data_IF_394825188236
#
_entry.id   IF_394825188236
#
_cell.length_a   1.000
_cell.length_b   1.000
_cell.length_c   1.000
_cell.angle_alpha   90.00
_cell.angle_beta   90.00
_cell.angle_gamma   90.00
#
_symmetry.space_group_name_H-M   'P 1'
#
loop_
_entity.id
_entity.type
_entity.pdbx_description
1 polymer ?
#
# COMPACT_ATOMS: atom_id res chain seq x y z
N UNK A 1 -120.28 -209.88 112.88
CA UNK A 1 -119.00 -209.80 113.54
C UNK A 1 -118.86 -208.70 113.86
N UNK A 2 -118.53 -207.70 114.90
CA UNK A 2 -118.52 -206.51 115.14
C UNK A 2 -116.81 -205.90 114.79
N UNK A 3 -117.12 -204.46 113.98
CA UNK A 3 -116.04 -204.01 113.71
C UNK A 3 -114.54 -204.85 114.51
N UNK A 4 -113.79 -204.85 114.16
CA UNK A 4 -112.49 -204.66 115.22
C UNK A 4 -111.71 -203.70 114.97
N UNK A 5 -111.33 -203.22 116.39
CA UNK A 5 -110.72 -201.59 116.61
C UNK A 5 -109.33 -202.02 115.42
N UNK A 6 -109.28 -201.09 114.39
CA UNK A 6 -108.03 -200.52 114.08
C UNK A 6 -106.97 -199.84 114.79
N UNK A 7 -106.48 -200.47 115.69
CA UNK A 7 -105.27 -199.64 116.23
C UNK A 7 -104.07 -201.02 116.38
N UNK A 8 -102.83 -200.56 116.59
CA UNK A 8 -101.76 -201.24 116.68
C UNK A 8 -101.78 -202.31 117.69
N UNK A 9 -102.96 -202.51 118.87
CA UNK A 9 -102.65 -203.10 119.94
C UNK A 9 -104.38 -204.18 119.62
N UNK A 10 -104.93 -204.08 118.25
CA UNK A 10 -106.03 -204.71 118.45
C UNK A 10 -105.74 -205.69 117.91
N UNK A 11 -106.06 -207.05 118.82
CA UNK A 11 -106.31 -207.89 117.93
C UNK A 11 -107.56 -208.74 117.52
N UNK A 12 -108.41 -207.70 117.62
CA UNK A 12 -110.01 -207.72 116.69
C UNK A 12 -109.69 -208.07 115.25
N UNK A 13 -109.91 -208.94 114.51
CA UNK A 13 -109.83 -208.97 113.16
C UNK A 13 -110.79 -207.64 112.40
N UNK A 14 -109.83 -207.13 111.77
CA UNK A 14 -110.40 -205.80 111.29
C UNK A 14 -111.43 -206.66 109.77
N UNK A 15 -112.34 -206.05 109.61
CA UNK A 15 -113.15 -206.09 108.40
C UNK A 15 -112.59 -205.92 107.11
N UNK A 16 -113.73 -205.86 106.30
CA UNK A 16 -113.80 -206.23 104.74
C UNK A 16 -113.66 -204.21 104.62
N UNK A 17 -114.48 -203.23 105.46
CA UNK A 17 -114.89 -202.19 105.20
C UNK A 17 -113.74 -201.04 105.94
N UNK A 18 -112.80 -201.85 106.35
CA UNK A 18 -111.13 -201.23 106.84
C UNK A 18 -110.03 -201.70 105.93
N UNK A 19 -110.11 -202.47 105.12
CA UNK A 19 -109.23 -202.52 103.90
C UNK A 19 -109.68 -202.10 102.62
N UNK A 20 -110.77 -201.56 102.35
CA UNK A 20 -111.57 -200.95 101.17
C UNK A 20 -110.74 -199.29 101.24
N UNK A 21 -111.20 -199.20 102.51
CA UNK A 21 -110.89 -197.07 102.54
C UNK A 21 -109.26 -197.32 102.16
N UNK A 22 -107.96 -197.85 102.80
CA UNK A 22 -106.95 -198.04 102.17
C UNK A 22 -106.28 -197.71 100.89
N UNK A 23 -107.27 -198.74 99.88
CA UNK A 23 -107.13 -199.10 98.73
C UNK A 23 -107.89 -197.68 97.85
N UNK A 24 -108.44 -197.23 98.40
CA UNK A 24 -109.18 -196.19 97.75
C UNK A 24 -108.59 -194.70 97.61
N UNK A 25 -107.45 -194.75 98.55
CA UNK A 25 -106.39 -193.60 98.76
C UNK A 25 -105.21 -194.04 98.08
N UNK A 26 -105.22 -195.29 97.94
CA UNK A 26 -103.71 -195.14 97.07
C UNK A 26 -103.97 -195.39 95.58
N UNK A 27 -105.22 -195.46 95.26
CA UNK A 27 -105.97 -195.36 93.91
C UNK A 27 -105.56 -193.45 93.58
N UNK A 28 -106.07 -192.84 94.50
CA UNK A 28 -105.94 -191.33 94.20
C UNK A 28 -104.29 -191.15 94.76
N UNK A 29 -103.41 -191.37 95.14
CA UNK A 29 -102.08 -190.95 95.11
C UNK A 29 -101.49 -191.45 93.84
N UNK A 30 -101.18 -192.57 93.14
CA UNK A 30 -101.36 -193.02 91.62
C UNK A 30 -101.60 -191.51 90.56
N UNK A 31 -102.52 -191.58 90.94
CA UNK A 31 -103.69 -190.20 90.37
C UNK A 31 -102.47 -189.20 89.91
N UNK A 32 -102.39 -188.61 91.34
CA UNK A 32 -101.32 -187.24 91.74
C UNK A 32 -100.29 -187.17 91.53
N UNK A 33 -99.38 -188.51 91.39
CA UNK A 33 -98.19 -188.83 90.89
C UNK A 33 -98.08 -188.56 89.32
N UNK A 34 -99.14 -189.14 88.37
CA UNK A 34 -98.95 -189.06 87.29
C UNK A 34 -99.42 -187.37 86.29
N UNK A 35 -99.96 -186.44 87.26
CA UNK A 35 -100.11 -184.93 87.02
C UNK A 35 -98.70 -184.79 87.39
N UNK A 36 -98.25 -184.36 88.46
CA UNK A 36 -97.10 -184.09 88.87
C UNK A 36 -96.00 -184.30 88.03
N UNK A 37 -95.84 -185.41 87.56
CA UNK A 37 -94.53 -186.02 86.53
C UNK A 37 -95.12 -185.14 85.19
N UNK A 38 -96.19 -185.44 84.71
CA UNK A 38 -96.40 -184.27 83.50
C UNK A 38 -96.06 -182.50 83.85
N UNK A 39 -96.49 -181.82 84.51
CA UNK A 39 -96.08 -180.89 85.08
C UNK A 39 -94.67 -180.43 85.01
N UNK A 40 -93.89 -181.16 85.75
CA UNK A 40 -92.41 -181.47 86.09
C UNK A 40 -91.88 -181.47 84.22
N UNK A 41 -92.56 -182.04 83.52
CA UNK A 41 -91.65 -182.27 82.12
C UNK A 41 -92.16 -180.82 81.65
N UNK A 42 -93.14 -180.35 81.55
CA UNK A 42 -93.15 -178.99 81.23
C UNK A 42 -92.43 -177.57 81.69
N UNK A 43 -92.33 -177.61 83.02
CA UNK A 43 -91.22 -176.86 83.58
C UNK A 43 -90.21 -176.96 82.94
N UNK A 44 -89.84 -178.18 83.35
CA UNK A 44 -88.10 -178.68 82.45
C UNK A 44 -88.05 -177.88 80.65
N UNK A 45 -89.23 -178.24 80.10
CA UNK A 45 -88.86 -177.62 78.51
C UNK A 45 -88.81 -175.98 78.36
N UNK A 46 -89.73 -175.29 79.07
CA UNK A 46 -89.58 -174.26 79.14
C UNK A 46 -88.38 -173.31 79.88
N UNK A 47 -87.52 -173.57 81.09
CA UNK A 47 -86.43 -173.70 81.71
C UNK A 47 -85.39 -173.76 80.42
N UNK A 48 -85.48 -174.80 79.28
CA UNK A 48 -84.17 -174.81 78.39
C UNK A 48 -84.68 -173.99 77.33
N UNK A 49 -85.55 -173.38 76.56
CA UNK A 49 -85.84 -172.44 76.08
C UNK A 49 -85.55 -171.21 76.50
N UNK A 50 -85.55 -170.79 77.83
CA UNK A 50 -85.60 -169.57 78.24
C UNK A 50 -83.65 -169.60 78.79
N UNK A 51 -83.41 -170.60 78.85
CA UNK A 51 -81.75 -170.42 78.71
C UNK A 51 -81.18 -170.43 77.73
N UNK A 52 -81.67 -170.75 76.81
CA UNK A 52 -81.07 -170.70 75.23
C UNK A 52 -81.38 -169.24 74.95
N UNK A 53 -82.39 -168.74 75.16
CA UNK A 53 -83.11 -166.90 74.72
C UNK A 53 -81.71 -165.91 75.48
N UNK A 54 -81.44 -166.41 76.46
CA UNK A 54 -80.81 -165.58 77.64
C UNK A 54 -79.31 -165.52 76.93
N UNK A 55 -78.83 -166.74 76.73
CA UNK A 55 -77.33 -167.02 76.08
C UNK A 55 -77.47 -166.10 75.00
N UNK A 56 -78.09 -166.32 73.80
CA UNK A 56 -78.16 -165.46 72.65
C UNK A 56 -77.93 -163.53 72.73
N UNK A 57 -78.90 -163.47 73.82
CA UNK A 57 -78.94 -161.49 74.22
C UNK A 57 -77.76 -161.69 75.17
N UNK A 58 -77.22 -162.28 75.84
CA UNK A 58 -75.15 -162.31 76.02
C UNK A 58 -74.35 -162.17 75.35
N UNK A 59 -74.19 -162.74 74.18
CA UNK A 59 -73.98 -162.68 73.03
C UNK A 59 -73.75 -161.26 72.00
N UNK A 60 -75.33 -161.52 72.08
CA UNK A 60 -75.65 -159.81 71.35
C UNK A 60 -75.15 -158.55 72.12
N UNK A 61 -75.01 -158.72 73.08
CA UNK A 61 -74.50 -157.62 74.33
C UNK A 61 -73.02 -157.09 74.20
N UNK A 62 -72.61 -159.14 74.37
CA UNK A 62 -70.80 -158.94 74.17
C UNK A 62 -70.57 -158.34 72.64
N UNK A 63 -71.16 -158.58 71.78
CA UNK A 63 -70.80 -157.95 70.69
C UNK A 63 -70.70 -156.93 70.43
N UNK A 64 -71.70 -156.22 70.88
CA UNK A 64 -72.32 -154.94 70.97
C UNK A 64 -71.37 -154.03 71.90
N UNK A 65 -70.58 -154.46 72.75
CA UNK A 65 -69.73 -153.91 73.87
C UNK A 65 -68.32 -153.68 73.07
N UNK A 66 -67.82 -154.51 72.29
CA UNK A 66 -66.65 -154.57 71.06
C UNK A 66 -66.86 -153.78 69.91
N UNK A 67 -68.03 -153.12 69.62
CA UNK A 67 -67.65 -152.53 68.56
C UNK A 67 -68.86 -150.88 69.10
N UNK A 68 -69.57 -150.49 70.20
CA UNK A 68 -69.69 -149.56 70.75
C UNK A 68 -68.60 -148.27 71.24
N UNK A 69 -69.15 -146.73 71.71
CA UNK A 69 -68.07 -146.21 72.08
C UNK A 69 -68.56 -146.62 73.17
N UNK A 70 -67.80 -146.86 74.22
CA UNK A 70 -67.65 -147.31 75.94
C UNK A 70 -67.30 -145.75 76.41
N UNK A 71 -67.69 -145.68 77.92
CA UNK A 71 -67.06 -144.54 78.51
C UNK A 71 -66.70 -145.50 79.82
N UNK A 72 -65.19 -145.24 79.60
CA UNK A 72 -64.11 -145.48 79.99
C UNK A 72 -64.10 -144.85 81.34
N UNK A 73 -65.11 -144.16 81.97
CA UNK A 73 -64.73 -143.47 83.14
C UNK A 73 -64.92 -141.67 83.21
N UNK A 74 -63.67 -141.17 82.16
CA UNK A 74 -63.87 -139.94 81.96
C UNK A 74 -64.15 -139.47 80.58
N UNK A 75 -64.19 -140.54 79.77
CA UNK A 75 -64.42 -140.21 78.27
C UNK A 75 -65.26 -141.35 77.38
N UNK A 76 -65.69 -140.95 76.07
CA UNK A 76 -65.99 -142.01 75.63
C UNK A 76 -65.17 -142.43 74.55
N UNK A 77 -64.30 -143.75 74.86
CA UNK A 77 -63.59 -144.28 74.28
C UNK A 77 -63.28 -144.94 72.54
N UNK A 78 -62.68 -144.70 71.82
CA UNK A 78 -62.80 -145.15 70.41
C UNK A 78 -62.04 -146.35 70.35
N UNK A 79 -61.30 -146.78 71.39
CA UNK A 79 -60.39 -147.96 71.09
C UNK A 79 -61.23 -149.51 70.84
N UNK A 80 -60.31 -149.78 69.85
CA UNK A 80 -61.43 -151.36 68.87
C UNK A 80 -60.75 -152.30 69.08
N UNK A 81 -60.93 -153.42 69.21
CA UNK A 81 -59.78 -154.43 69.21
C UNK A 81 -58.98 -154.56 69.93
N UNK A 82 -57.85 -154.52 68.93
CA UNK A 82 -56.48 -154.29 69.77
C UNK A 82 -55.46 -152.69 69.62
N UNK A 83 -56.75 -151.77 68.81
CA UNK A 83 -56.33 -150.24 68.85
C UNK A 83 -56.42 -149.69 69.89
N UNK A 84 -55.31 -148.90 70.29
CA UNK A 84 -55.70 -148.17 71.47
C UNK A 84 -56.73 -146.58 71.34
N UNK A 85 -56.14 -146.00 69.85
CA UNK A 85 -57.44 -145.78 69.46
C UNK A 85 -57.61 -146.05 67.97
N UNK A 86 -58.93 -145.19 68.10
CA UNK A 86 -59.66 -145.21 66.49
C UNK A 86 -60.25 -144.09 65.79
N UNK A 87 -60.31 -143.68 64.23
CA UNK A 87 -61.33 -142.85 63.85
C UNK A 87 -62.95 -142.64 64.20
N UNK A 88 -63.19 -141.76 64.07
CA UNK A 88 -64.39 -141.46 64.07
C UNK A 88 -64.63 -140.67 63.31
N UNK A 89 -65.68 -141.60 62.30
CA UNK A 89 -65.49 -141.08 60.74
C UNK A 89 -67.46 -140.37 60.79
N UNK A 90 -68.04 -140.20 59.99
CA UNK A 90 -68.91 -139.04 59.92
C UNK A 90 -69.56 -137.98 60.95
N UNK A 91 -68.11 -137.47 61.82
CA UNK A 91 -68.31 -136.38 62.94
C UNK A 91 -68.99 -135.24 61.80
N UNK A 92 -70.31 -135.01 62.11
CA UNK A 92 -71.11 -133.79 61.55
C UNK A 92 -69.80 -132.58 62.08
N UNK A 93 -69.52 -131.07 61.48
CA UNK A 93 -69.02 -130.14 61.82
C UNK A 93 -69.62 -129.52 62.97
N UNK A 94 -68.76 -129.72 63.81
CA UNK A 94 -69.21 -128.85 65.04
C UNK A 94 -70.05 -127.58 65.58
N UNK A 95 -71.04 -127.29 66.09
CA UNK A 95 -71.01 -125.41 66.36
C UNK A 95 -69.98 -124.90 66.52
N UNK A 96 -69.68 -124.06 65.49
CA UNK A 96 -68.30 -122.86 66.05
C UNK A 96 -68.73 -121.70 66.73
N UNK A 97 -69.02 -122.12 68.38
CA UNK A 97 -69.14 -120.97 69.16
C UNK A 97 -68.26 -121.07 70.84
N UNK A 98 -68.16 -120.30 71.51
CA UNK A 98 -67.63 -120.04 72.98
C UNK A 98 -68.10 -121.02 73.65
N UNK A 99 -69.27 -121.73 73.98
CA UNK A 99 -69.97 -122.36 74.40
C UNK A 99 -70.09 -123.93 74.01
N UNK A 100 -69.66 -124.08 72.99
CA UNK A 100 -69.57 -125.17 72.05
C UNK A 100 -68.83 -126.86 73.02
N UNK A 101 -69.63 -127.29 73.27
CA UNK A 101 -68.72 -129.13 73.53
C UNK A 101 -69.04 -130.34 72.34
N UNK A 102 -69.43 -129.13 71.03
CA UNK A 102 -69.63 -130.50 69.70
C UNK A 102 -67.83 -130.55 69.27
N UNK A 103 -67.83 -131.84 69.02
CA UNK A 103 -66.66 -132.27 68.32
C UNK A 103 -66.52 -131.16 66.97
N UNK A 104 -65.12 -130.72 66.27
CA UNK A 104 -64.80 -130.33 65.57
C UNK A 104 -64.16 -131.33 64.52
N UNK A 105 -64.60 -131.24 63.16
CA UNK A 105 -64.15 -132.61 62.23
C UNK A 105 -62.62 -131.86 61.67
N UNK A 106 -62.08 -132.49 60.75
CA UNK A 106 -61.24 -132.41 60.28
C UNK A 106 -61.34 -130.85 59.03
N UNK A 107 -62.48 -130.91 58.48
CA UNK A 107 -62.91 -129.55 57.61
C UNK A 107 -62.29 -128.48 57.95
N UNK A 108 -62.82 -128.05 59.88
CA UNK A 108 -62.95 -126.89 60.36
C UNK A 108 -61.61 -127.01 61.05
N UNK A 109 -60.55 -127.61 61.12
CA UNK A 109 -59.40 -127.24 61.20
C UNK A 109 -58.65 -127.22 60.49
N UNK A 110 -59.26 -127.64 58.91
CA UNK A 110 -58.32 -127.31 57.84
C UNK A 110 -58.56 -125.44 57.37
N UNK A 111 -59.89 -125.73 57.58
CA UNK A 111 -60.27 -124.12 57.54
C UNK A 111 -59.88 -123.16 58.28
N UNK A 112 -59.45 -123.09 59.48
CA UNK A 112 -58.44 -122.51 60.24
C UNK A 112 -57.05 -122.35 59.84
N UNK A 113 -56.51 -123.80 59.56
CA UNK A 113 -55.00 -123.23 59.11
C UNK A 113 -54.60 -122.85 58.17
N UNK A 114 -55.67 -123.01 57.22
CA UNK A 114 -55.86 -121.91 55.64
C UNK A 114 -55.82 -120.48 56.11
N UNK A 115 -56.48 -120.49 56.80
CA UNK A 115 -57.07 -118.49 57.13
C UNK A 115 -55.33 -117.74 57.73
N UNK A 116 -54.54 -119.15 59.06
CA UNK A 116 -53.46 -118.79 59.33
C UNK A 116 -52.53 -118.96 58.44
N UNK A 117 -52.54 -119.62 57.25
CA UNK A 117 -51.72 -119.46 56.27
C UNK A 117 -51.65 -118.45 55.76
N UNK A 118 -52.86 -117.88 55.34
CA UNK A 118 -53.34 -116.74 54.36
C UNK A 118 -52.37 -115.34 55.32
N UNK A 119 -52.94 -115.39 56.59
CA UNK A 119 -52.44 -114.49 57.43
C UNK A 119 -51.16 -114.42 57.64
N UNK A 120 -50.35 -115.53 57.63
CA UNK A 120 -48.84 -115.76 57.22
C UNK A 120 -48.13 -115.31 55.87
N UNK A 121 -48.97 -115.35 54.95
CA UNK A 121 -48.55 -114.76 54.18
C UNK A 121 -48.90 -113.10 53.68
N UNK A 122 -49.82 -112.58 53.95
CA UNK A 122 -50.30 -111.14 54.10
C UNK A 122 -49.11 -110.33 55.17
N UNK A 123 -48.65 -111.52 56.36
CA UNK A 123 -47.66 -110.69 57.40
C UNK A 123 -46.31 -110.65 56.21
N UNK A 124 -45.94 -111.94 55.86
CA UNK A 124 -44.69 -111.71 54.88
C UNK A 124 -44.31 -110.35 54.25
N UNK A 125 -46.04 -110.19 53.34
CA UNK A 125 -46.22 -108.98 51.73
C UNK A 125 -46.14 -108.14 52.74
N UNK A 126 -46.45 -107.44 54.12
CA UNK A 126 -46.69 -106.20 54.67
C UNK A 126 -45.41 -105.87 55.23
N UNK A 127 -44.22 -106.84 55.35
CA UNK A 127 -42.92 -106.60 56.01
C UNK A 127 -42.23 -106.23 54.74
N UNK A 128 -42.50 -106.95 53.72
CA UNK A 128 -41.86 -106.58 52.27
C UNK A 128 -42.32 -105.10 51.86
N UNK A 129 -43.03 -104.56 52.01
CA UNK A 129 -44.16 -103.25 51.71
C UNK A 129 -43.30 -102.41 52.44
N UNK A 130 -43.24 -102.17 53.71
CA UNK A 130 -42.35 -101.73 54.81
C UNK A 130 -40.93 -101.26 54.36
N UNK A 131 -40.34 -102.64 54.07
CA UNK A 131 -38.86 -102.30 53.96
C UNK A 131 -38.44 -101.56 52.68
N UNK A 132 -39.63 -101.90 51.66
CA UNK A 132 -39.53 -100.72 50.37
C UNK A 132 -39.50 -99.50 50.68
N UNK A 133 -40.85 -99.18 51.82
CA UNK A 133 -41.38 -97.96 52.01
C UNK A 133 -40.34 -96.91 52.71
N UNK A 134 -39.53 -97.93 53.56
CA UNK A 134 -37.94 -97.33 54.32
C UNK A 134 -37.41 -97.03 53.36
N UNK A 135 -36.61 -97.19 52.43
CA UNK A 135 -35.77 -97.69 51.48
C UNK A 135 -36.40 -96.40 50.18
N UNK A 136 -37.31 -96.33 50.07
CA UNK A 136 -38.04 -95.04 49.41
C UNK A 136 -37.77 -93.70 50.18
N UNK A 137 -38.41 -93.88 51.22
CA UNK A 137 -38.33 -92.65 52.16
C UNK A 137 -36.56 -92.20 52.32
N UNK A 138 -35.61 -92.94 52.58
CA UNK A 138 -34.05 -92.96 52.70
C UNK A 138 -33.62 -92.12 51.62
N UNK A 139 -34.13 -92.72 50.28
CA UNK A 139 -33.37 -91.89 49.03
C UNK A 139 -34.50 -90.49 48.78
N UNK A 140 -35.37 -90.76 49.25
CA UNK A 140 -36.35 -89.02 49.33
C UNK A 140 -35.64 -87.95 50.07
N UNK A 141 -35.06 -88.76 51.41
CA UNK A 141 -34.80 -87.69 52.16
C UNK A 141 -32.76 -87.39 51.74
N UNK A 142 -32.52 -88.16 51.11
CA UNK A 142 -30.85 -87.93 50.34
C UNK A 142 -31.36 -86.98 49.64
N UNK A 143 -32.14 -86.81 48.48
CA UNK A 143 -32.50 -86.25 47.62
C UNK A 143 -32.50 -84.94 47.87
N UNK A 144 -33.61 -85.02 49.26
CA UNK A 144 -34.17 -83.52 49.80
C UNK A 144 -32.90 -82.85 50.45
N UNK A 145 -31.93 -83.50 50.78
CA UNK A 145 -30.66 -83.15 51.33
C UNK A 145 -29.99 -82.63 49.88
N UNK A 146 -29.46 -83.14 48.86
CA UNK A 146 -29.17 -82.44 47.73
C UNK A 146 -29.85 -81.61 47.14
N UNK A 147 -31.24 -80.96 47.00
CA UNK A 147 -31.74 -80.21 47.20
C UNK A 147 -31.58 -79.05 47.40
N UNK A 148 -31.41 -78.91 49.12
CA UNK A 148 -31.28 -77.92 50.07
C UNK A 148 -29.92 -77.48 49.52
N UNK A 149 -28.63 -78.56 49.17
CA UNK A 149 -27.76 -77.65 49.11
C UNK A 149 -27.43 -77.18 47.39
N UNK A 150 -28.18 -77.49 46.51
CA UNK A 150 -28.02 -76.88 45.49
C UNK A 150 -28.74 -75.52 45.89
N UNK A 151 -29.73 -75.49 46.39
CA UNK A 151 -30.53 -74.05 46.67
C UNK A 151 -29.37 -73.47 47.17
N UNK A 152 -29.09 -73.71 48.53
CA UNK A 152 -28.10 -72.88 49.20
C UNK A 152 -27.19 -72.12 48.47
N UNK A 153 -26.52 -73.36 47.21
CA UNK A 153 -25.36 -72.84 46.13
C UNK A 153 -26.22 -71.64 44.83
N UNK A 154 -27.31 -71.86 45.12
CA UNK A 154 -27.92 -71.13 44.12
C UNK A 154 -28.25 -69.37 44.65
N UNK A 155 -27.97 -69.61 45.69
CA UNK A 155 -28.92 -68.27 46.61
C UNK A 155 -26.94 -67.74 46.85
N UNK A 156 -26.48 -67.98 46.78
CA UNK A 156 -24.91 -67.82 46.84
C UNK A 156 -24.44 -66.73 45.93
N UNK A 157 -24.70 -67.79 44.50
CA UNK A 157 -24.78 -67.27 43.05
C UNK A 157 -24.92 -65.86 42.83
N UNK A 158 -26.46 -66.14 43.32
CA UNK A 158 -27.44 -64.43 43.00
C UNK A 158 -27.40 -63.85 43.88
N UNK A 159 -26.33 -64.20 45.11
CA UNK A 159 -25.94 -62.77 45.79
C UNK A 159 -24.62 -62.02 45.16
N UNK A 160 -24.00 -63.20 44.30
CA UNK A 160 -22.49 -62.71 43.97
C UNK A 160 -23.02 -61.89 42.78
N UNK A 161 -23.98 -62.51 41.99
CA UNK A 161 -24.64 -61.59 40.73
C UNK A 161 -25.26 -60.53 41.19
N UNK A 162 -25.72 -60.34 41.60
CA UNK A 162 -26.45 -58.45 42.58
C UNK A 162 -25.40 -58.08 42.74
N UNK A 163 -24.03 -58.61 43.57
CA UNK A 163 -23.09 -57.41 43.68
C UNK A 163 -22.03 -57.37 42.51
N UNK A 164 -22.00 -58.05 41.60
CA UNK A 164 -21.33 -57.86 40.31
C UNK A 164 -22.47 -56.32 39.38
N UNK A 165 -23.60 -56.85 39.56
CA UNK A 165 -24.88 -56.13 38.77
C UNK A 165 -24.38 -54.66 39.60
N UNK A 166 -24.47 -54.44 40.38
CA UNK A 166 -24.19 -53.15 41.51
C UNK A 166 -22.95 -52.35 41.05
N UNK A 167 -21.70 -53.13 41.23
CA UNK A 167 -20.92 -52.62 40.89
C UNK A 167 -20.91 -52.13 39.27
N UNK A 168 -20.80 -52.91 37.93
CA UNK A 168 -21.39 -52.74 37.00
C UNK A 168 -22.09 -51.18 36.84
N UNK A 169 -23.37 -51.44 37.51
CA UNK A 169 -23.98 -50.04 37.60
C UNK A 169 -23.44 -48.58 37.68
N UNK A 170 -22.30 -48.99 38.96
CA UNK A 170 -21.95 -47.82 39.48
C UNK A 170 -20.49 -47.41 37.99
N UNK A 171 -19.95 -48.27 37.69
CA UNK A 171 -18.95 -48.11 36.54
C UNK A 171 -19.87 -47.57 35.42
N UNK A 172 -20.91 -47.71 35.08
CA UNK A 172 -21.52 -47.35 34.51
C UNK A 172 -21.92 -45.89 34.30
N UNK A 173 -22.24 -45.26 35.53
CA UNK A 173 -22.69 -44.38 36.41
C UNK A 173 -21.52 -43.48 35.80
N UNK A 174 -20.47 -44.13 36.39
CA UNK A 174 -18.98 -43.13 36.30
C UNK A 174 -18.93 -42.62 34.79
N UNK A 175 -18.70 -43.92 34.16
CA UNK A 175 -18.87 -43.78 32.76
C UNK A 175 -19.14 -42.75 31.98
N UNK A 176 -20.96 -42.70 32.33
CA UNK A 176 -21.24 -41.47 31.54
C UNK A 176 -21.45 -40.43 32.26
N UNK A 177 -20.79 -40.05 33.97
CA UNK A 177 -19.90 -38.59 33.68
C UNK A 177 -18.96 -38.34 33.40
N UNK A 178 -18.00 -38.75 33.19
CA UNK A 178 -16.93 -38.92 32.15
C UNK A 178 -17.09 -38.50 31.01
N UNK A 179 -18.05 -39.14 30.01
CA UNK A 179 -18.61 -39.07 29.32
C UNK A 179 -19.38 -37.37 29.11
N UNK A 180 -19.76 -37.00 29.91
CA UNK A 180 -20.43 -35.62 29.73
C UNK A 180 -19.09 -34.61 29.87
N UNK A 181 -18.48 -34.86 30.71
CA UNK A 181 -17.13 -33.93 31.22
C UNK A 181 -16.34 -33.90 29.77
N UNK A 182 -15.83 -35.02 29.16
CA UNK A 182 -15.23 -35.12 27.88
C UNK A 182 -16.09 -34.33 26.96
N UNK A 183 -17.04 -34.67 27.10
CA UNK A 183 -18.22 -33.61 25.81
C UNK A 183 -18.33 -31.78 25.70
N UNK A 184 -18.30 -31.70 27.23
CA UNK A 184 -18.58 -30.16 27.45
C UNK A 184 -16.62 -29.92 27.43
N UNK A 185 -15.80 -30.20 27.80
CA UNK A 185 -14.50 -30.16 27.42
C UNK A 185 -14.01 -30.04 25.51
N UNK A 186 -14.39 -30.86 25.21
CA UNK A 186 -14.62 -30.76 23.14
C UNK A 186 -15.45 -29.26 22.80
N UNK A 187 -16.45 -28.86 23.42
CA UNK A 187 -17.27 -28.00 22.80
C UNK A 187 -16.54 -26.88 22.90
N UNK A 188 -16.05 -26.98 24.66
CA UNK A 188 -14.97 -25.77 24.90
C UNK A 188 -13.79 -25.30 23.69
N UNK A 189 -13.06 -26.94 23.65
CA UNK A 189 -12.34 -26.62 22.80
C UNK A 189 -12.53 -26.46 21.04
N UNK A 190 -13.75 -26.54 21.11
CA UNK A 190 -13.76 -26.21 19.56
C UNK A 190 -14.45 -24.59 19.54
N UNK A 191 -14.99 -24.37 20.98
CA UNK A 191 -15.30 -22.80 20.63
C UNK A 191 -14.32 -21.94 20.72
N UNK A 192 -12.71 -22.22 21.31
CA UNK A 192 -11.78 -21.87 21.05
C UNK A 192 -11.28 -21.66 19.95
N UNK A 193 -10.92 -23.10 19.20
CA UNK A 193 -10.47 -23.00 17.69
C UNK A 193 -11.24 -22.14 16.82
N UNK A 194 -12.69 -21.79 17.02
CA UNK A 194 -13.51 -21.40 16.72
C UNK A 194 -13.18 -19.76 16.27
N UNK A 195 -13.10 -19.47 17.50
CA UNK A 195 -12.00 -17.57 18.15
C UNK A 195 -10.82 -17.77 17.42
N UNK A 196 -9.94 -18.76 17.17
CA UNK A 196 -8.57 -18.68 17.12
C UNK A 196 -8.87 -18.47 15.12
N UNK A 197 -9.62 -18.80 14.81
CA UNK A 197 -9.89 -19.01 13.18
C UNK A 197 -9.95 -18.01 13.03
N UNK A 198 -10.97 -16.65 13.93
CA UNK A 198 -11.31 -15.65 13.30
C UNK A 198 -10.95 -14.91 14.19
N UNK A 199 -9.64 -14.65 14.95
CA UNK A 199 -8.72 -13.43 15.19
C UNK A 199 -7.31 -13.85 14.92
N UNK A 200 -6.89 -14.73 14.43
CA UNK A 200 -5.53 -15.17 14.10
C UNK A 200 -5.21 -14.76 12.30
N UNK A 201 -4.35 -14.27 11.82
CA UNK A 201 -3.30 -14.47 10.79
C UNK A 201 -3.49 -15.90 10.21
N UNK A 202 -3.74 -16.05 9.65
CA UNK A 202 -4.63 -17.17 8.91
C UNK A 202 -3.48 -17.36 7.27
N UNK A 203 -2.84 -18.06 6.95
CA UNK A 203 -2.24 -18.98 5.71
C UNK A 203 -3.61 -18.87 4.82
N UNK A 204 -3.17 -18.08 3.88
CA UNK A 204 -4.22 -18.65 2.47
C UNK A 204 -4.04 -19.60 1.25
N UNK A 205 -2.84 -19.73 1.53
CA UNK A 205 -2.23 -20.79 0.29
C UNK A 205 -1.00 -19.75 -0.49
N UNK A 206 -1.04 -18.58 -0.39
CA UNK A 206 0.05 -17.80 -0.88
C UNK A 206 0.56 -16.61 0.04
N UNK A 207 -0.05 -16.10 0.71
CA UNK A 207 0.16 -15.18 2.37
C UNK A 207 -0.51 -15.36 3.22
N UNK A 208 0.38 -14.72 4.34
CA UNK A 208 -0.82 -14.89 5.82
C UNK A 208 -1.78 -13.40 5.02
N UNK A 209 -3.31 -13.96 5.33
CA UNK A 209 -4.05 -12.99 6.05
C UNK A 209 -4.36 -12.12 7.05
N UNK A 210 -4.27 -10.91 6.99
CA UNK A 210 -5.05 -9.55 7.50
C UNK A 210 -6.73 -9.68 8.05
N UNK A 211 -6.90 -10.22 6.62
CA UNK A 211 -8.88 -10.38 6.78
C UNK A 211 -9.49 -10.61 8.80
N UNK A 212 -10.43 -10.08 9.03
CA UNK A 212 -10.85 -10.22 10.69
C UNK A 212 -12.19 -9.92 10.20
N UNK A 213 -13.44 -10.81 10.67
CA UNK A 213 -14.84 -10.79 10.94
C UNK A 213 -15.42 -10.90 8.82
N UNK A 214 -16.20 -9.62 9.25
CA UNK A 214 -16.48 -9.26 7.68
C UNK A 214 -15.61 -8.43 7.05
N UNK A 215 -14.28 -7.98 7.55
CA UNK A 215 -13.52 -7.05 7.06
C UNK A 215 -12.31 -7.88 5.93
N UNK A 216 -12.42 -7.16 4.86
CA UNK A 216 -11.28 -8.29 3.77
C UNK A 216 -9.96 -7.67 3.75
N UNK A 217 -9.93 -6.52 4.60
CA UNK A 217 -8.36 -6.49 5.00
C UNK A 217 -8.11 -5.44 6.58
N UNK A 218 -7.42 -6.09 7.49
CA UNK A 218 -7.25 -5.26 8.47
C UNK A 218 -6.07 -4.59 8.89
N UNK A 219 -5.59 -3.47 9.62
CA UNK A 219 -4.69 -3.34 10.16
C UNK A 219 -3.77 -3.92 10.96
N UNK A 220 -2.58 -4.11 10.99
CA UNK A 220 -1.28 -4.68 11.51
C UNK A 220 -0.97 -4.14 12.56
N UNK A 221 -1.11 -3.68 13.86
CA UNK A 221 -0.32 -3.00 14.30
C UNK A 221 1.07 -3.22 15.49
N UNK A 222 1.70 -2.52 15.80
CA UNK A 222 2.50 -3.12 16.77
C UNK A 222 3.68 -3.58 16.24
N UNK A 223 3.58 -3.58 14.71
CA UNK A 223 4.79 -3.75 13.98
C UNK A 223 6.24 -3.34 14.46
N UNK A 224 7.31 -3.99 14.58
CA UNK A 224 8.12 -3.26 15.28
C UNK A 224 9.25 -3.07 13.89
N UNK A 225 10.04 -1.88 13.79
CA UNK A 225 10.49 -1.12 13.29
C UNK A 225 11.71 -2.49 12.40
N UNK A 226 11.34 -2.75 10.59
CA UNK A 226 12.27 -3.79 10.57
C UNK A 226 13.53 -3.33 9.91
N UNK A 227 14.37 -4.46 10.17
CA UNK A 227 15.89 -3.99 9.40
C UNK A 227 15.92 -3.40 8.09
N UNK A 228 16.55 -2.28 8.07
CA UNK A 228 16.27 -2.15 7.00
C UNK A 228 17.87 -2.26 5.93
N UNK A 229 17.86 -3.33 4.93
CA UNK A 229 19.17 -4.10 4.44
C UNK A 229 18.46 -4.58 2.80
N UNK A 230 19.28 -4.89 2.50
CA UNK A 230 19.31 -5.57 0.80
C UNK A 230 18.69 -6.72 0.74
N UNK A 231 19.20 -7.20 1.88
CA UNK A 231 18.33 -8.92 2.19
C UNK A 231 17.14 -9.04 2.81
N UNK A 232 16.60 -7.86 3.75
CA UNK A 232 15.63 -7.81 5.05
C UNK A 232 14.35 -8.40 4.14
N UNK A 233 13.48 -8.88 4.93
CA UNK A 233 12.50 -9.65 4.85
C UNK A 233 11.43 -9.52 6.38
N UNK A 234 12.14 -8.26 6.62
CA UNK A 234 10.84 -7.31 7.65
C UNK A 234 9.60 -6.44 7.16
N UNK A 235 9.06 -6.63 7.44
CA UNK A 235 7.89 -5.87 7.44
C UNK A 235 8.56 -4.41 8.08
N UNK A 236 7.98 -3.29 6.87
CA UNK A 236 8.63 -1.82 7.38
C UNK A 236 7.34 -1.07 8.17
N UNK A 237 7.10 -0.78 9.05
CA UNK A 237 5.74 0.13 9.94
C UNK A 237 6.00 1.52 9.20
N UNK A 238 4.56 2.45 10.24
CA UNK A 238 4.56 3.50 9.00
C UNK A 238 5.29 4.39 9.60
N UNK A 239 6.34 4.16 10.89
CA UNK A 239 7.41 5.42 10.89
C UNK A 239 8.59 5.40 10.39
N UNK A 240 8.66 3.98 9.93
CA UNK A 240 10.16 4.06 8.95
C UNK A 240 9.64 4.71 7.71
N UNK A 241 8.06 4.33 6.63
CA UNK A 241 7.90 4.79 5.56
C UNK A 241 7.41 6.39 5.59
N UNK A 242 7.19 6.83 6.89
CA UNK A 242 7.28 7.91 7.21
C UNK A 242 8.56 9.02 7.00
N UNK A 243 9.44 8.73 7.73
CA UNK A 243 10.72 8.93 7.93
C UNK A 243 11.30 9.40 6.31
N UNK A 244 11.34 8.07 5.19
CA UNK A 244 11.59 7.82 3.94
C UNK A 244 10.90 9.27 3.61
N UNK A 245 9.18 9.29 3.40
CA UNK A 245 8.87 10.30 3.03
C UNK A 245 9.15 11.69 2.96
N UNK A 246 9.12 12.17 4.48
CA UNK A 246 9.66 13.51 5.17
C UNK A 246 11.33 13.50 4.49
N UNK A 247 12.30 12.55 3.62
CA UNK A 247 13.29 12.72 3.06
C UNK A 247 13.17 13.16 1.87
N UNK A 248 11.93 12.56 1.22
CA UNK A 248 11.90 12.71 -0.25
C UNK A 248 11.36 14.05 -0.62
N UNK A 249 10.45 14.59 0.69
CA UNK A 249 9.69 16.05 0.32
C UNK A 249 10.63 17.02 0.53
N UNK A 250 11.66 16.53 1.53
CA UNK A 250 12.86 17.48 1.71
C UNK A 250 14.01 17.34 0.38
N UNK A 251 14.19 16.37 0.06
CA UNK A 251 14.70 16.48 -1.44
C UNK A 251 13.92 17.72 -2.89
N UNK A 252 12.53 17.45 -2.45
CA UNK A 252 11.63 18.36 -3.30
C UNK A 252 11.82 19.39 -3.56
N UNK A 253 11.77 19.91 -1.99
CA UNK A 253 12.23 21.22 -2.02
C UNK A 253 13.69 21.99 -2.41
N UNK A 254 14.33 20.80 -2.16
CA UNK A 254 15.79 21.26 -2.61
C UNK A 254 15.81 21.38 -4.08
N UNK A 255 15.00 20.69 -4.65
CA UNK A 255 15.40 20.47 -6.19
C UNK A 255 14.48 22.13 -6.34
N UNK A 256 13.48 21.95 -6.26
CA UNK A 256 12.67 23.49 -6.59
C UNK A 256 13.55 24.61 -6.09
N UNK A 257 14.20 24.78 -4.99
CA UNK A 257 15.47 25.46 -4.69
C UNK A 257 16.37 25.80 -5.87
N UNK A 258 16.80 24.40 -5.97
CA UNK A 258 17.78 24.89 -6.87
C UNK A 258 17.53 25.23 -8.53
N UNK A 259 16.22 24.73 -8.71
CA UNK A 259 15.57 25.39 -9.76
C UNK A 259 15.77 26.81 -9.97
N UNK A 260 15.13 27.40 -8.47
CA UNK A 260 14.72 28.81 -8.54
C UNK A 260 16.06 29.41 -8.92
N UNK A 261 17.08 28.86 -8.55
CA UNK A 261 18.62 29.29 -8.38
C UNK A 261 19.24 30.00 -9.46
N UNK A 262 18.90 28.33 -10.52
CA UNK A 262 19.27 28.18 -12.28
C UNK A 262 18.70 28.99 -12.59
N UNK A 263 17.46 29.45 -12.20
CA UNK A 263 16.65 30.69 -13.20
C UNK A 263 17.04 32.29 -12.93
N UNK A 264 17.65 32.09 -11.45
CA UNK A 264 18.32 33.57 -11.23
C UNK A 264 19.33 33.96 -12.05
N UNK A 265 20.25 32.78 -12.05
CA UNK A 265 21.42 32.55 -12.16
C UNK A 265 21.20 33.00 -14.19
N UNK A 266 20.31 32.30 -14.64
CA UNK A 266 20.41 32.51 -16.25
C UNK A 266 19.65 34.09 -16.47
N UNK A 267 19.12 34.23 -15.68
CA UNK A 267 18.64 36.01 -15.86
C UNK A 267 19.92 36.77 -15.60
N UNK A 268 20.37 36.32 -14.39
CA UNK A 268 21.92 37.55 -13.96
C UNK A 268 22.35 37.58 -15.51
N UNK A 269 23.06 35.92 -15.85
CA UNK A 269 24.33 36.16 -17.21
C UNK A 269 23.43 36.67 -18.52
N UNK A 270 22.23 36.18 -18.84
CA UNK A 270 21.53 37.72 -19.41
C UNK A 270 21.56 38.67 -19.48
N UNK A 271 21.76 38.92 -18.08
CA UNK A 271 21.38 40.72 -18.31
C UNK A 271 23.26 41.13 -18.32
N UNK A 272 23.86 40.61 -17.79
CA UNK A 272 25.32 40.46 -18.04
C UNK A 272 26.30 40.46 -19.39
N UNK A 273 25.31 39.71 -20.17
CA UNK A 273 25.50 39.62 -21.54
C UNK A 273 25.06 40.98 -22.13
N UNK A 274 23.51 41.40 -22.38
CA UNK A 274 22.74 42.51 -22.09
C UNK A 274 24.06 44.10 -22.45
N UNK A 275 24.49 43.87 -21.09
CA UNK A 275 25.30 45.15 -20.70
C UNK A 275 27.24 44.52 -21.25
N UNK A 276 27.41 43.62 -21.95
CA UNK A 276 28.45 43.78 -22.40
C UNK A 276 27.90 44.06 -23.83
N UNK A 277 27.06 43.47 -24.94
CA UNK A 277 26.63 43.92 -25.81
C UNK A 277 26.20 45.26 -26.32
N UNK A 278 26.21 45.77 -25.13
CA UNK A 278 25.93 47.57 -25.26
C UNK A 278 27.31 47.91 -24.69
N UNK A 279 28.40 47.28 -23.88
CA UNK A 279 29.54 48.22 -23.73
C UNK A 279 30.44 48.16 -25.34
N UNK A 280 30.33 46.76 -25.72
CA UNK A 280 31.15 46.39 -27.07
C UNK A 280 30.51 47.52 -28.05
N UNK A 281 28.86 48.04 -28.23
CA UNK A 281 28.42 49.22 -28.92
C UNK A 281 29.47 50.37 -28.45
N UNK A 282 29.30 50.70 -27.51
CA UNK A 282 29.48 51.85 -26.76
C UNK A 282 30.78 52.39 -26.71
N UNK A 283 32.06 51.54 -26.66
CA UNK A 283 33.29 51.46 -26.29
C UNK A 283 34.39 51.65 -27.71
N UNK A 284 34.81 52.83 -27.40
CA UNK A 284 36.27 52.91 -28.25
C UNK A 284 36.98 51.20 -28.13
N UNK A 285 36.57 50.94 -29.62
CA UNK A 285 37.51 49.31 -29.86
C UNK A 285 38.79 49.20 -30.36
N UNK A 286 39.29 48.30 -30.26
CA UNK A 286 40.85 48.06 -30.96
C UNK A 286 40.55 46.91 -32.19
N UNK A 287 40.05 47.42 -33.95
CA UNK A 287 39.84 46.68 -34.94
C UNK A 287 40.98 45.62 -35.12
N UNK A 288 41.71 45.93 -34.70
CA UNK A 288 42.58 44.75 -35.03
C UNK A 288 43.95 45.80 -35.51
N UNK A 289 43.86 47.00 -35.95
CA UNK A 289 45.04 47.75 -36.70
C UNK A 289 44.88 49.13 -35.80
N UNK A 290 43.80 49.75 -35.63
CA UNK A 290 43.61 51.10 -34.84
C UNK A 290 42.26 50.74 -33.55
N UNK A 291 42.31 51.60 -32.93
CA UNK A 291 41.13 52.18 -32.10
C UNK A 291 39.96 53.01 -33.09
N UNK A 292 39.42 52.25 -33.11
CA UNK A 292 37.85 52.56 -33.82
C UNK A 292 36.68 53.27 -32.80
N UNK A 293 36.56 54.27 -33.23
CA UNK A 293 35.64 55.21 -33.07
C UNK A 293 34.00 55.12 -33.36
N UNK A 294 33.55 53.37 -34.52
CA UNK A 294 32.61 53.28 -34.79
C UNK A 294 31.67 53.13 -33.82
N UNK A 295 30.01 53.71 -34.43
CA UNK A 295 29.43 53.00 -32.93
C UNK A 295 27.80 53.12 -33.99
N UNK A 296 27.45 51.79 -34.02
CA UNK A 296 25.81 51.09 -34.57
C UNK A 296 26.21 50.96 -36.14
N UNK A 297 25.68 51.71 -36.81
CA UNK A 297 26.01 52.15 -38.36
C UNK A 297 26.72 53.19 -39.14
N UNK A 298 27.31 53.93 -38.07
CA UNK A 298 28.47 54.75 -38.47
C UNK A 298 29.48 54.14 -38.37
N UNK A 299 30.52 54.80 -39.49
CA UNK A 299 31.94 54.61 -39.96
C UNK A 299 32.63 54.87 -39.18
N UNK A 300 32.20 56.51 -38.56
CA UNK A 300 33.21 57.03 -37.72
C UNK A 300 32.25 57.81 -36.84
N UNK A 301 32.87 58.09 -35.10
CA UNK A 301 31.80 59.00 -34.91
C UNK A 301 32.84 60.29 -34.32
N UNK A 302 32.29 60.80 -33.26
CA UNK A 302 32.76 62.00 -32.60
C UNK A 302 33.63 61.61 -31.43
N UNK A 303 34.71 61.84 -30.87
CA UNK A 303 35.19 62.06 -30.04
C UNK A 303 35.44 63.27 -29.31
N UNK A 304 34.51 63.51 -28.22
CA UNK A 304 34.47 64.92 -27.76
C UNK A 304 34.97 65.02 -25.75
N UNK A 305 35.04 65.65 -25.58
CA UNK A 305 35.78 65.80 -24.17
C UNK A 305 36.97 65.47 -24.03
N UNK A 306 37.89 65.76 -25.61
CA UNK A 306 39.04 65.16 -25.50
C UNK A 306 39.70 66.71 -25.06
N UNK A 307 40.95 66.40 -23.92
CA UNK A 307 41.91 67.17 -22.93
C UNK A 307 42.66 67.88 -24.11
N UNK A 308 42.94 69.14 -24.26
CA UNK A 308 43.82 69.69 -25.08
C UNK A 308 45.07 68.91 -25.11
N UNK A 309 45.49 68.33 -26.33
CA UNK A 309 47.09 67.52 -26.25
C UNK A 309 48.04 68.43 -25.70
N UNK A 310 49.01 67.98 -25.10
CA UNK A 310 50.63 68.11 -25.09
C UNK A 310 51.27 68.70 -26.66
N UNK A 311 51.42 69.99 -26.68
CA UNK A 311 51.91 70.69 -27.82
C UNK A 311 53.17 70.87 -28.16
N UNK A 312 54.30 69.34 -28.22
CA UNK A 312 55.29 69.39 -28.59
C UNK A 312 56.12 68.57 -29.58
N UNK A 313 57.13 68.51 -30.32
CA UNK A 313 57.49 67.58 -31.47
C UNK A 313 56.66 66.20 -31.51
N UNK A 314 57.43 65.36 -30.71
CA UNK A 314 56.67 64.17 -30.31
C UNK A 314 55.56 63.36 -29.47
N UNK A 315 54.45 64.66 -29.33
CA UNK A 315 53.36 64.73 -28.47
C UNK A 315 52.27 63.17 -29.44
N UNK A 316 52.44 62.19 -28.58
CA UNK A 316 51.22 61.36 -29.24
C UNK A 316 49.56 61.43 -28.25
N UNK A 317 49.69 62.97 -27.76
CA UNK A 317 48.18 63.26 -27.15
C UNK A 317 47.48 63.58 -28.40
N UNK A 318 46.23 63.38 -28.42
CA UNK A 318 44.51 63.69 -29.43
C UNK A 318 44.95 64.79 -29.32
N UNK A 319 44.87 66.11 -30.50
CA UNK A 319 44.58 67.18 -30.50
C UNK A 319 43.30 67.58 -30.64
N UNK A 320 42.29 68.36 -29.80
CA UNK A 320 41.11 68.87 -29.47
C UNK A 320 41.10 70.29 -30.92
N UNK A 321 39.79 70.22 -30.97
CA UNK A 321 39.01 71.51 -32.04
C UNK A 321 39.57 72.57 -31.82
N UNK A 322 39.78 72.65 -30.21
CA UNK A 322 40.38 74.54 -29.39
C UNK A 322 41.71 74.72 -30.33
N UNK A 323 42.20 73.67 -30.19
CA UNK A 323 43.24 74.04 -30.31
C UNK A 323 44.25 74.14 -32.02
N UNK A 324 43.23 73.49 -33.03
CA UNK A 324 42.90 73.63 -34.05
C UNK A 324 42.30 74.37 -34.62
N UNK A 325 41.76 75.41 -33.85
CA UNK A 325 41.05 76.19 -34.15
C UNK A 325 42.01 77.91 -33.70
N UNK A 326 42.84 77.58 -32.97
CA UNK A 326 43.46 78.66 -32.30
C UNK A 326 44.34 78.91 -33.17
N UNK A 327 45.41 77.82 -34.04
CA UNK A 327 46.24 77.46 -35.59
C UNK A 327 45.39 78.12 -36.65
N UNK A 328 44.08 77.73 -37.17
CA UNK A 328 43.38 78.32 -38.10
C UNK A 328 43.22 79.84 -37.56
N UNK A 329 42.94 80.69 -36.65
CA UNK A 329 42.66 82.12 -36.50
C UNK A 329 44.16 82.75 -36.67
N UNK A 330 45.66 82.38 -35.90
CA UNK A 330 46.34 82.70 -36.80
C UNK A 330 46.65 82.45 -38.19
N UNK A 331 46.21 81.19 -38.59
CA UNK A 331 46.47 81.37 -40.54
C UNK A 331 45.50 82.59 -40.87
N UNK A 332 44.16 82.78 -40.48
CA UNK A 332 43.41 83.90 -41.15
C UNK A 332 44.23 84.88 -40.80
N UNK A 333 44.43 85.38 -39.55
CA UNK A 333 45.42 86.63 -39.50
C UNK A 333 46.66 86.86 -40.19
N UNK A 334 47.29 85.92 -40.75
CA UNK A 334 48.56 85.90 -41.63
C UNK A 334 47.74 86.59 -43.16
N UNK A 335 46.76 85.70 -43.33
CA UNK A 335 45.89 85.77 -45.03
C UNK A 335 45.88 87.32 -45.04
N UNK A 336 44.96 88.04 -43.53
CA UNK A 336 44.71 89.49 -43.92
C UNK A 336 45.90 90.05 -43.82
N UNK A 337 46.90 89.90 -43.37
CA UNK A 337 48.32 90.65 -43.35
C UNK A 337 48.86 90.46 -44.48
N UNK A 338 48.70 89.22 -45.46
CA UNK A 338 49.41 89.02 -46.77
C UNK A 338 48.20 90.22 -47.29
N UNK A 339 47.04 90.19 -47.56
CA UNK A 339 46.10 90.79 -48.38
C UNK A 339 46.17 92.36 -48.20
N UNK A 340 46.63 92.94 -46.71
CA UNK A 340 47.16 94.40 -46.41
C UNK A 340 48.22 95.05 -47.45
N UNK A 341 49.34 93.94 -47.08
CA UNK A 341 50.31 94.63 -47.46
C UNK A 341 50.90 94.29 -49.19
N UNK A 342 49.38 93.39 -49.64
CA UNK A 342 49.38 93.59 -51.36
C UNK A 342 48.47 94.97 -51.58
N UNK A 343 47.73 95.39 -51.04
CA UNK A 343 47.28 96.29 -50.91
C UNK A 343 47.79 97.64 -50.95
N UNK A 344 48.64 97.76 -50.16
CA UNK A 344 49.68 98.68 -49.37
C UNK A 344 50.59 99.28 -50.95
N UNK A 345 50.91 98.11 -51.29
CA UNK A 345 52.24 98.13 -52.58
C UNK A 345 51.70 98.40 -53.38
N UNK A 346 49.90 98.37 -54.09
CA UNK A 346 49.49 98.49 -55.41
C UNK A 346 49.49 100.44 -55.33
N UNK A 347 49.05 100.57 -54.04
CA UNK A 347 48.55 102.33 -53.97
C UNK A 347 49.92 103.05 -53.72
N UNK A 348 51.32 102.31 -53.60
CA UNK A 348 52.36 103.06 -53.48
C UNK A 348 52.86 102.64 -54.86
N UNK A 349 52.70 102.00 -55.67
CA UNK A 349 52.91 102.07 -57.38
C UNK A 349 51.68 102.92 -57.60
N UNK A 350 50.93 102.98 -57.71
CA UNK A 350 49.75 104.30 -58.13
C UNK A 350 50.23 105.47 -57.92
N UNK A 351 50.93 105.51 -56.88
CA UNK A 351 51.59 106.73 -55.94
C UNK A 351 52.75 107.51 -56.72
N UNK A 352 53.28 105.99 -57.29
CA UNK A 352 54.65 106.49 -58.12
C UNK A 352 54.17 106.99 -59.63
N UNK A 353 53.68 106.51 -59.99
CA UNK A 353 53.75 106.23 -61.23
C UNK A 353 52.47 107.56 -61.85
N UNK A 354 51.87 108.32 -61.05
CA UNK A 354 51.52 109.72 -60.59
C UNK A 354 52.81 110.52 -60.36
N UNK A 355 53.59 110.47 -59.54
CA UNK A 355 54.80 110.99 -59.44
C UNK A 355 55.68 111.34 -61.15
N UNK A 356 55.84 109.91 -61.70
CA UNK A 356 56.73 109.97 -62.87
C UNK A 356 55.78 110.91 -64.01
N UNK A 357 54.36 110.92 -63.79
CA UNK A 357 53.73 111.92 -64.87
C UNK A 357 53.44 113.87 -64.44
N UNK A 358 54.00 113.88 -63.51
CA UNK A 358 53.55 115.30 -62.98
C UNK A 358 55.32 116.45 -62.71
N UNK A 359 56.52 115.04 -62.55
CA UNK A 359 57.50 115.58 -61.93
C UNK A 359 58.42 116.03 -62.65
N UNK A 360 59.17 117.10 -62.56
CA UNK A 360 60.15 117.46 -63.76
C UNK A 360 61.37 116.39 -63.83
N UNK A 361 61.27 115.84 -64.41
CA UNK A 361 62.34 114.31 -64.74
C UNK A 361 63.40 114.49 -64.94
N UNK A 362 64.16 114.02 -64.85
CA UNK A 362 66.22 113.59 -65.61
C UNK A 362 65.64 112.79 -66.87
N UNK A 363 65.56 113.62 -68.51
CA UNK A 363 65.53 112.77 -69.53
C UNK A 363 67.00 111.96 -69.74
N UNK A 364 68.15 112.41 -69.36
CA UNK A 364 69.35 111.61 -69.32
C UNK A 364 70.51 112.47 -69.77
N UNK A 365 70.18 114.04 -70.17
CA UNK A 365 71.01 114.92 -70.73
C UNK A 365 70.42 116.34 -69.96
N UNK A 366 69.29 116.51 -69.95
CA UNK A 366 68.20 117.87 -68.59
C UNK A 366 66.77 117.50 -68.21
N UNK A 367 66.80 118.05 -67.45
CA UNK A 367 65.14 117.88 -67.06
C UNK A 367 64.23 118.43 -67.84
N UNK A 368 63.64 117.16 -68.11
CA UNK A 368 61.97 117.36 -69.16
C UNK A 368 61.78 118.44 -68.51
N UNK A 369 60.06 118.78 -68.93
CA UNK A 369 59.19 119.54 -68.75
C UNK A 369 57.88 118.95 -69.60
N UNK A 370 58.43 117.42 -70.05
CA UNK A 370 57.08 117.01 -70.74
C UNK A 370 56.03 116.33 -69.36
N UNK A 371 55.03 116.13 -69.98
CA UNK A 371 53.78 115.84 -68.83
C UNK A 371 52.68 115.10 -69.66
N UNK A 372 52.34 114.24 -68.53
CA UNK A 372 51.77 113.04 -68.74
C UNK A 372 52.17 111.64 -69.90
N UNK A 373 51.42 110.61 -70.13
CA UNK A 373 51.57 109.37 -70.62
C UNK A 373 52.41 109.74 -72.13
N UNK A 374 51.71 110.91 -73.26
CA UNK A 374 52.20 111.35 -73.96
C UNK A 374 53.30 111.96 -74.19
N UNK A 375 53.77 112.52 -73.41
CA UNK A 375 55.15 113.53 -72.78
C UNK A 375 55.33 114.59 -73.96
N UNK A 376 53.99 115.02 -73.97
CA UNK A 376 53.53 116.44 -74.39
C UNK A 376 54.86 117.19 -73.53
N UNK A 377 55.51 118.61 -74.63
CA UNK A 377 56.33 119.47 -74.03
C UNK A 377 55.29 120.51 -73.61
N UNK A 378 55.26 120.72 -72.15
CA UNK A 378 54.48 121.59 -71.08
C UNK A 378 55.63 122.49 -70.80
N UNK A 379 54.59 123.80 -70.35
CA UNK A 379 54.87 125.36 -69.98
C UNK A 379 55.33 125.24 -68.53
N UNK A 380 56.66 125.50 -68.40
CA UNK A 380 56.88 125.45 -66.71
C UNK A 380 56.26 127.28 -66.34
N UNK A 381 55.28 127.16 -65.33
CA UNK A 381 54.69 128.41 -65.01
C UNK A 381 55.47 128.59 -63.55
N UNK A 382 54.73 130.01 -63.08
CA UNK A 382 55.57 130.23 -61.53
C UNK A 382 57.09 130.16 -61.61
N UNK A 383 57.80 130.45 -62.68
CA UNK A 383 59.15 130.54 -62.93
C UNK A 383 59.02 132.38 -62.21
N UNK A 384 60.09 132.26 -61.18
CA UNK A 384 60.33 133.95 -60.73
C UNK A 384 61.13 134.31 -61.59
N UNK A 385 61.19 135.84 -61.77
CA UNK A 385 62.19 136.46 -62.38
C UNK A 385 63.70 136.35 -61.87
N UNK A 386 64.33 135.68 -63.02
CA UNK A 386 65.68 135.00 -62.49
C UNK A 386 66.85 136.13 -62.32
N UNK A 387 67.70 135.97 -61.66
CA UNK A 387 68.54 137.14 -61.81
C UNK A 387 69.62 137.01 -63.33
N UNK A 388 69.41 138.51 -63.61
CA UNK A 388 69.91 139.23 -65.00
C UNK A 388 71.10 139.24 -64.89
N UNK A 389 72.41 137.94 -64.91
CA UNK A 389 73.62 138.37 -65.14
C UNK A 389 74.56 137.38 -65.65
N UNK A 390 75.74 137.73 -66.09
CA UNK A 390 76.81 136.61 -66.61
C UNK A 390 76.81 135.42 -66.33
N UNK A 391 76.54 135.11 -64.72
CA UNK A 391 76.82 134.04 -64.36
C UNK A 391 75.63 133.54 -63.67
N UNK A 392 74.49 133.93 -64.54
CA UNK A 392 73.09 133.64 -63.68
C UNK A 392 73.09 132.13 -64.42
N UNK A 393 72.64 131.28 -63.71
CA UNK A 393 72.22 129.81 -64.06
C UNK A 393 70.25 129.45 -63.54
N UNK A 394 69.74 130.78 -63.46
CA UNK A 394 67.82 130.71 -63.48
C UNK A 394 67.49 131.09 -64.68
N UNK A 395 66.55 130.30 -64.73
CA UNK A 395 65.66 130.45 -65.63
C UNK A 395 64.62 131.89 -65.77
N UNK A 396 64.89 132.89 -66.68
CA UNK A 396 64.42 133.69 -67.06
C UNK A 396 62.69 133.48 -67.40
N UNK A 397 62.26 134.21 -66.86
CA UNK A 397 60.33 134.48 -66.88
C UNK A 397 60.03 135.11 -68.42
N UNK A 398 58.83 135.31 -68.72
CA UNK A 398 58.27 135.94 -69.86
C UNK A 398 58.30 137.38 -69.63
N UNK A 399 58.24 138.13 -68.35
CA UNK A 399 57.64 139.15 -67.62
C UNK A 399 59.18 139.98 -68.16
N UNK A 400 60.31 139.47 -67.95
CA UNK A 400 61.39 139.66 -68.12
C UNK A 400 62.31 140.10 -69.63
N UNK A 401 62.01 139.40 -70.84
CA UNK A 401 61.65 139.38 -71.94
C UNK A 401 61.08 140.57 -72.23
N UNK A 402 59.70 140.17 -72.16
CA UNK A 402 58.56 141.29 -72.21
C UNK A 402 59.52 143.04 -71.99
N UNK A 403 59.88 142.89 -70.53
CA UNK A 403 60.46 144.21 -70.52
C UNK A 403 61.75 144.78 -71.05
N UNK A 404 62.62 143.84 -70.98
CA UNK A 404 63.09 144.24 -72.22
C UNK A 404 62.94 144.89 -73.93
N UNK A 405 62.40 143.93 -74.07
CA UNK A 405 61.47 143.93 -75.55
C UNK A 405 61.12 145.80 -75.61
N UNK A 406 59.98 146.22 -74.40
CA UNK A 406 59.62 146.90 -74.25
C UNK A 406 60.14 148.52 -73.63
N UNK A 407 61.36 148.28 -73.32
CA UNK A 407 62.57 149.27 -73.38
C UNK A 407 63.22 149.83 -74.35
N UNK A 408 63.29 148.43 -75.64
CA UNK A 408 63.24 148.89 -77.08
C UNK A 408 62.82 149.67 -77.47
N UNK A 409 61.63 149.52 -77.80
CA UNK A 409 60.80 149.96 -78.18
C UNK A 409 60.67 151.40 -78.19
N UNK A 410 61.05 151.70 -76.48
CA UNK A 410 60.57 153.15 -76.31
C UNK A 410 62.01 153.86 -76.72
N UNK A 411 62.91 153.62 -76.70
CA UNK A 411 64.56 153.80 -77.33
C UNK A 411 64.16 154.06 -78.95
N UNK A 412 63.85 154.05 -79.45
CA UNK A 412 63.06 154.13 -80.55
C UNK A 412 62.12 154.98 -80.78
N UNK A 413 61.26 155.08 -80.47
CA UNK A 413 60.41 156.32 -79.88
C UNK A 413 59.52 155.94 -82.00
N UNK A 414 58.90 156.58 -82.41
CA UNK A 414 58.43 156.77 -83.85
C UNK A 414 57.01 155.89 -83.76
N UNK A 415 56.62 155.35 -82.65
CA UNK A 415 55.54 154.59 -82.14
C UNK A 415 55.86 153.10 -82.47
N UNK A 416 56.96 153.01 -81.75
CA UNK A 416 57.44 151.31 -81.69
C UNK A 416 56.75 151.09 -80.56
N UNK A 417 56.45 149.76 -80.78
CA UNK A 417 55.72 149.29 -79.28
C UNK A 417 55.77 147.72 -79.13
N UNK A 418 55.34 146.38 -78.04
CA UNK A 418 55.33 145.64 -77.89
C UNK A 418 54.31 145.01 -77.52
N UNK A 419 53.43 144.01 -78.06
CA UNK A 419 52.07 143.26 -77.86
C UNK A 419 52.49 142.76 -76.53
N UNK A 420 51.04 142.13 -75.55
CA UNK A 420 51.14 141.51 -74.62
C UNK A 420 51.40 139.84 -74.86
N UNK A 421 50.96 139.46 -76.41
CA UNK A 421 52.01 138.18 -76.82
C UNK A 421 53.82 138.73 -77.13
N UNK A 422 54.25 139.87 -76.67
CA UNK A 422 55.79 139.45 -76.54
C UNK A 422 56.00 139.91 -78.32
N UNK A 423 55.26 140.25 -79.25
CA UNK A 423 55.37 140.46 -80.45
C UNK A 423 55.76 142.04 -80.45
N UNK A 424 56.99 142.48 -81.62
CA UNK A 424 57.79 143.70 -81.27
C UNK A 424 57.33 144.13 -82.67
N UNK A 425 56.76 145.31 -82.76
CA UNK A 425 56.62 146.68 -83.26
C UNK A 425 57.49 147.61 -83.90
N UNK A 426 57.82 148.09 -84.83
CA UNK A 426 59.47 148.99 -84.84
C UNK A 426 58.78 150.51 -85.46
N UNK A 427 59.25 151.62 -85.21
CA UNK A 427 59.27 152.71 -85.33
C UNK A 427 58.45 153.05 -87.02
N UNK A 428 58.30 154.54 -86.68
CA UNK A 428 58.03 155.16 -88.07
C UNK A 428 58.43 156.66 -87.95
N UNK A 429 59.43 157.21 -88.35
CA UNK A 429 59.96 158.54 -88.45
C UNK A 429 59.48 159.20 -89.65
N UNK A 430 59.03 160.67 -89.80
CA UNK A 430 58.41 161.17 -90.72
C UNK A 430 59.44 162.61 -90.78
N UNK A 431 59.97 162.61 -92.17
CA UNK A 431 60.83 163.97 -92.41
C UNK A 431 60.44 163.96 -93.73
N UNK A 432 59.96 165.58 -93.48
CA UNK A 432 59.79 166.31 -95.16
C UNK A 432 58.80 165.14 -95.71
N UNK A 433 57.64 164.91 -95.24
CA UNK A 433 56.65 163.96 -95.75
C UNK A 433 56.49 163.10 -96.05
N UNK A 434 57.89 162.36 -95.67
CA UNK A 434 58.37 160.65 -95.88
C UNK A 434 58.22 160.18 -94.38
N UNK A 435 58.15 158.67 -94.88
CA UNK A 435 58.32 157.94 -93.68
C UNK A 435 59.13 156.95 -93.59
N UNK A 436 60.11 157.10 -92.63
CA UNK A 436 61.33 155.74 -92.28
C UNK A 436 61.13 155.37 -91.19
N UNK A 437 61.04 153.76 -91.38
CA UNK A 437 60.68 152.73 -90.58
C UNK A 437 61.90 152.16 -89.27
N UNK A 438 62.95 152.98 -89.91
CA UNK A 438 64.76 152.87 -88.85
C UNK A 438 65.14 153.74 -88.77
N UNK A 439 65.76 153.64 -87.73
CA UNK A 439 66.53 155.80 -87.10
C UNK A 439 67.55 155.74 -88.39
N UNK A 440 68.49 154.94 -88.86
CA UNK A 440 69.26 155.00 -89.89
C UNK A 440 69.07 155.68 -91.07
N UNK A 441 68.08 155.49 -91.89
CA UNK A 441 67.58 155.64 -92.86
C UNK A 441 66.66 157.61 -92.79
N UNK A 442 66.17 157.64 -91.56
CA UNK A 442 65.81 158.96 -90.88
C UNK A 442 66.63 160.03 -90.83
N UNK A 443 67.94 159.36 -90.14
CA UNK A 443 68.84 160.67 -90.10
C UNK A 443 69.59 161.11 -91.44
N UNK A 444 69.93 159.93 -92.55
CA UNK A 444 70.41 160.48 -93.88
C UNK A 444 69.41 161.26 -94.63
N UNK A 445 67.97 160.86 -94.17
CA UNK A 445 66.95 162.18 -95.18
C UNK A 445 67.36 163.56 -94.51
N UNK A 446 67.56 164.05 -93.14
CA UNK A 446 67.52 165.04 -92.73
C UNK A 446 68.90 165.78 -92.79
N UNK A 447 70.07 164.99 -93.00
CA UNK A 447 71.53 165.28 -93.64
C UNK A 447 71.34 166.23 -95.16
N UNK A 448 71.02 165.43 -95.69
CA UNK A 448 70.41 166.09 -97.20
C UNK A 448 69.44 167.50 -97.20
N UNK A 449 68.88 167.75 -96.40
CA UNK A 449 67.70 169.00 -96.71
C UNK A 449 68.76 170.07 -95.98
N UNK A 450 69.69 169.95 -95.42
CA UNK A 450 70.20 171.52 -94.57
C UNK A 450 71.73 171.39 -96.21
N UNK A 451 71.96 170.84 -96.73
CA UNK A 451 72.89 171.56 -97.34
C UNK A 451 72.62 172.31 -98.49
N UNK A 452 71.34 172.56 -99.00
CA UNK A 452 70.89 172.88 -100.47
C UNK A 452 70.60 174.84 -99.90
N UNK A 453 70.60 175.32 -98.68
CA UNK A 453 69.87 176.40 -98.14
C UNK A 453 71.13 177.59 -98.78
N UNK A 454 72.14 176.88 -98.72
CA UNK A 454 73.32 177.99 -98.24
C UNK A 454 73.62 178.74 -98.94
N UNK A 455 73.80 178.86 -100.67
CA UNK A 455 74.35 178.97 -101.64
C UNK A 455 73.97 180.32 -102.32
N UNK A 456 73.06 180.59 -102.15
CA UNK A 456 72.75 181.93 -102.81
C UNK A 456 72.87 183.29 -102.66
N UNK A 457 73.45 183.62 -101.42
CA UNK A 457 73.45 185.55 -100.81
C UNK A 457 74.00 186.62 -100.39
N UNK A 458 75.25 186.45 -101.37
CA UNK A 458 76.19 187.31 -100.78
C UNK A 458 77.76 187.37 -102.41
N UNK A 459 77.53 188.57 -102.96
CA UNK A 459 79.04 188.62 -103.60
C UNK A 459 80.15 190.19 -103.04
N UNK A 460 80.85 190.17 -103.33
CA UNK A 460 81.88 191.13 -103.18
C UNK A 460 82.69 192.47 -103.75
N UNK A 461 83.01 193.63 -103.40
CA UNK A 461 83.21 194.60 -104.49
C UNK A 461 84.61 195.58 -103.25
N UNK A 462 85.63 195.23 -104.62
CA UNK A 462 87.32 195.75 -104.50
C UNK A 462 87.38 197.08 -104.80
N UNK A 463 86.64 197.99 -104.56
CA UNK A 463 86.83 199.35 -104.80
C UNK A 463 86.31 199.85 -103.19
N UNK A 464 86.03 199.26 -102.07
CA UNK A 464 85.53 199.87 -100.65
C UNK A 464 86.03 198.83 -100.13
N UNK A 465 85.82 197.45 -100.33
CA UNK A 465 86.27 196.09 -99.25
C UNK A 465 85.31 195.97 -98.06
N UNK A 466 83.44 196.11 -98.99
CA UNK A 466 82.38 195.88 -98.23
C UNK A 466 81.88 194.74 -99.09
N UNK A 467 81.37 193.35 -98.67
CA UNK A 467 79.99 192.79 -99.43
C UNK A 467 79.01 194.25 -99.45
N UNK A 468 78.71 193.63 -100.87
CA UNK A 468 77.46 194.70 -101.69
C UNK A 468 76.81 193.54 -101.54
N UNK A 469 75.32 193.91 -100.85
CA UNK A 469 74.16 193.36 -101.36
C UNK A 469 73.97 192.99 -103.22
N UNK A 470 73.65 192.27 -103.71
CA UNK A 470 73.79 191.96 -105.46
C UNK A 470 72.39 192.93 -105.72
N UNK A 471 72.45 194.24 -105.77
CA UNK A 471 70.98 194.91 -106.30
C UNK A 471 70.91 194.79 -107.86
N UNK A 472 70.56 193.48 -107.74
CA UNK A 472 70.03 193.07 -109.22
C UNK A 472 68.80 192.91 -108.64
N UNK A 473 67.77 193.48 -108.95
CA UNK A 473 66.49 193.30 -109.03
C UNK A 473 66.53 193.32 -110.41
N UNK A 474 65.97 192.31 -111.31
CA UNK A 474 64.53 191.90 -111.72
C UNK A 474 64.15 190.34 -111.63
N UNK A 475 63.49 190.22 -111.87
CA UNK A 475 61.32 190.62 -111.73
C UNK A 475 60.52 189.10 -111.69
N UNK A 476 59.49 188.94 -111.62
CA UNK A 476 58.19 188.25 -111.71
C UNK A 476 58.48 186.86 -110.85
#
# INVERSE_FOLDING_TARGET
>A
MADGAVSDSSKDAVNGSQLKATNDDVETNTTNIATNTGNIATNTANIATNTTNITNLTDTVGDLKDDALLWNGTAFNAAHGTETTSTITNVKAGTLSDDSTDAVNGSQLKDTNDNVATNTTNIASNTANIATNTSNIADNTANIATNTSNIADNTANIATNTSNIAGNTANIATNTTNIAANTTSINSLNTSVDALEQDAMLWNGTAFNAAHGTETTSTITNVKAGTLSDDSTDAVNGSQLKATNDNVATNTTNIASNTANIATNTANINTLNTSIDTLEQDAILWNGTAYSAAHGTETASTITNVKAGTLSENSTDAVNGAQLNATNANVATNTTNIATNTASINTLNTSIDALEQDALLWDGTAFSAAHGANKDASKITNVLAGTVSSASTDAINGSQLHGLSSSIATYLGGGATVSDSGVFSGPTYNIDGNDYTNVGAALDAINTSLSDSLGDALLWDSTTAHLVPNTVLPPA
#
